data_IF_018620074786
#
_entry.id   IF_018620074786
#
_cell.length_a   1.000
_cell.length_b   1.000
_cell.length_c   1.000
_cell.angle_alpha   90.00
_cell.angle_beta   90.00
_cell.angle_gamma   90.00
#
_symmetry.space_group_name_H-M   'P 1'
#
loop_
_entity.id
_entity.type
_entity.pdbx_description
1 polymer ?
#
# COMPACT_ATOMS: atom_id res chain seq x y z
N UNK A 1 17.77 14.56 45.48
CA UNK A 1 18.64 14.33 44.37
C UNK A 1 18.25 13.47 43.13
N UNK A 2 17.93 14.29 42.53
CA UNK A 2 17.11 13.76 40.89
C UNK A 2 17.86 13.62 39.49
N UNK A 3 17.76 12.34 39.78
CA UNK A 3 19.58 12.12 38.24
C UNK A 3 19.02 12.12 37.13
N UNK A 4 19.85 12.83 36.19
CA UNK A 4 19.65 13.19 34.86
C UNK A 4 19.22 12.50 33.57
N UNK A 5 18.88 11.04 33.78
CA UNK A 5 19.11 9.53 33.81
C UNK A 5 17.36 9.36 32.70
N UNK A 6 16.71 9.93 33.50
CA UNK A 6 15.12 9.55 33.45
C UNK A 6 14.46 10.45 31.61
N UNK A 7 15.20 11.98 31.21
CA UNK A 7 14.72 12.25 30.01
C UNK A 7 15.54 11.68 29.26
N UNK A 8 16.43 11.03 29.19
CA UNK A 8 16.81 10.34 27.81
C UNK A 8 16.64 9.27 27.88
N UNK A 9 15.58 8.86 28.17
CA UNK A 9 14.85 7.37 28.32
C UNK A 9 13.33 8.22 26.98
N UNK A 10 12.54 8.83 27.90
CA UNK A 10 11.58 9.26 27.01
C UNK A 10 11.61 9.84 25.99
N UNK A 11 12.93 10.61 25.35
CA UNK A 11 13.22 10.79 24.05
C UNK A 11 13.82 10.08 23.12
N UNK A 12 14.16 8.73 23.39
CA UNK A 12 14.25 8.01 23.06
C UNK A 12 12.87 7.10 22.22
N UNK A 13 12.22 6.80 23.15
CA UNK A 13 11.16 6.35 22.80
C UNK A 13 9.77 7.50 21.31
N UNK A 14 10.14 8.75 21.81
CA UNK A 14 10.10 9.41 21.11
C UNK A 14 10.20 9.59 19.92
N UNK A 15 11.06 9.16 19.39
CA UNK A 15 12.28 8.94 17.51
C UNK A 15 11.61 7.58 17.56
N UNK A 16 11.71 6.74 18.42
CA UNK A 16 10.99 4.95 17.64
C UNK A 16 9.25 4.86 17.48
N UNK A 17 8.62 6.18 17.91
CA UNK A 17 7.08 6.52 16.63
C UNK A 17 6.81 7.15 15.51
N UNK A 18 8.01 7.33 15.27
CA UNK A 18 8.07 8.27 14.22
C UNK A 18 8.97 7.56 12.99
N UNK A 19 9.44 6.85 13.15
CA UNK A 19 10.13 6.11 12.29
C UNK A 19 9.19 4.77 11.33
N UNK A 20 7.80 4.57 11.95
CA UNK A 20 7.41 3.85 11.06
C UNK A 20 5.89 3.94 10.60
N UNK A 21 5.62 5.47 10.06
CA UNK A 21 4.77 5.69 9.06
C UNK A 21 5.26 6.50 8.18
N UNK A 22 6.28 5.80 6.98
CA UNK A 22 6.46 5.78 6.08
C UNK A 22 5.09 6.03 5.03
N UNK A 23 4.96 7.68 5.19
CA UNK A 23 4.11 8.60 4.17
C UNK A 23 4.41 8.21 2.83
N UNK A 24 3.61 7.19 2.34
CA UNK A 24 3.24 6.91 0.97
C UNK A 24 3.91 8.08 0.23
N UNK A 25 5.14 7.97 -0.49
CA UNK A 25 5.43 9.09 -1.24
C UNK A 25 4.75 8.99 -2.31
N UNK A 26 3.45 9.90 -2.65
CA UNK A 26 2.73 9.76 -3.86
C UNK A 26 3.39 9.80 -5.29
N UNK A 27 4.65 10.67 -5.13
CA UNK A 27 5.47 10.84 -6.22
C UNK A 27 5.97 9.10 -6.76
N UNK A 28 6.27 8.12 -5.99
CA UNK A 28 6.73 6.35 -6.34
C UNK A 28 5.18 5.69 -6.86
N UNK A 29 4.17 6.24 -6.54
CA UNK A 29 3.28 5.84 -6.86
C UNK A 29 2.76 4.96 -8.59
N UNK A 30 2.60 4.22 -9.38
CA UNK A 30 2.54 3.51 -10.61
C UNK A 30 1.68 4.47 -10.98
N UNK A 31 1.91 5.36 -12.21
CA UNK A 31 1.38 6.17 -12.91
C UNK A 31 0.10 5.26 -13.63
N UNK A 32 -1.09 5.52 -13.38
CA UNK A 32 -2.30 5.09 -14.33
C UNK A 32 -3.23 5.70 -14.54
N UNK A 33 -3.56 5.69 -16.00
CA UNK A 33 -4.57 6.38 -16.97
C UNK A 33 -5.81 6.42 -16.69
N UNK A 34 -6.82 7.10 -17.46
CA UNK A 34 -7.89 6.56 -18.19
C UNK A 34 -7.92 5.62 -19.16
N UNK A 35 -6.96 5.18 -19.98
CA UNK A 35 -6.73 5.08 -21.25
C UNK A 35 -6.56 3.47 -21.09
N UNK A 36 -5.94 3.02 -19.45
CA UNK A 36 -5.61 2.14 -18.38
C UNK A 36 -6.97 1.33 -17.61
N UNK A 37 -7.73 2.30 -17.17
CA UNK A 37 -8.88 2.06 -16.80
C UNK A 37 -9.47 1.69 -17.94
N UNK A 38 -10.27 2.19 -18.96
CA UNK A 38 -10.58 1.64 -20.40
C UNK A 38 -10.37 0.27 -20.41
N UNK A 39 -8.99 0.03 -20.77
CA UNK A 39 -8.33 -1.23 -21.51
C UNK A 39 -8.66 -2.78 -20.30
N UNK A 40 -8.42 -2.38 -19.17
CA UNK A 40 -8.86 -3.11 -17.82
C UNK A 40 -10.20 -3.40 -17.69
N UNK A 41 -10.66 -2.51 -17.81
CA UNK A 41 -12.56 -2.60 -17.65
C UNK A 41 -12.83 -3.31 -18.83
N UNK A 42 -12.67 -3.47 -20.04
CA UNK A 42 -12.62 -4.07 -21.30
C UNK A 42 -12.37 -5.24 -21.05
N UNK A 43 -11.37 -5.75 -20.64
CA UNK A 43 -10.72 -7.22 -20.32
C UNK A 43 -11.34 -7.78 -19.38
N UNK A 44 -12.17 -7.78 -18.79
CA UNK A 44 -13.08 -8.11 -17.32
C UNK A 44 -14.22 -7.95 -17.52
N UNK A 45 -14.35 -7.66 -18.80
CA UNK A 45 -16.40 -6.96 -19.08
C UNK A 45 -16.84 -5.83 -18.45
N UNK A 46 -16.26 -5.22 -17.32
CA UNK A 46 -17.03 -4.02 -16.65
C UNK A 46 -17.31 -2.93 -17.14
N UNK A 47 -18.48 -2.55 -17.44
CA UNK A 47 -18.55 -1.14 -17.66
C UNK A 47 -18.54 -0.17 -16.48
N UNK A 48 -17.53 1.25 -16.90
CA UNK A 48 -17.19 2.52 -15.79
C UNK A 48 -17.63 3.18 -16.45
N UNK A 49 -18.23 3.99 -16.10
CA UNK A 49 -19.21 5.29 -16.26
C UNK A 49 -18.05 5.96 -16.77
N UNK A 50 -18.19 6.97 -17.75
CA UNK A 50 -16.78 7.91 -17.90
C UNK A 50 -16.81 8.77 -17.58
N UNK A 51 -17.46 9.36 -16.19
CA UNK A 51 -17.66 10.41 -15.09
C UNK A 51 -16.73 10.09 -14.27
N UNK A 52 -16.55 8.57 -14.21
CA UNK A 52 -15.55 7.78 -12.52
C UNK A 52 -14.45 7.30 -13.01
N UNK A 53 -14.31 7.00 -14.49
CA UNK A 53 -12.60 7.15 -14.82
C UNK A 53 -11.58 8.00 -13.85
N UNK A 54 -11.17 8.91 -13.58
CA UNK A 54 -10.26 9.33 -13.37
C UNK A 54 -10.53 9.11 -11.81
N UNK A 55 -11.24 9.00 -10.83
CA UNK A 55 -10.98 8.19 -9.56
C UNK A 55 -10.89 6.90 -9.56
N UNK A 56 -11.23 6.05 -10.62
CA UNK A 56 -10.81 4.53 -10.64
C UNK A 56 -9.41 4.98 -10.94
N UNK A 57 -8.78 5.23 -12.27
CA UNK A 57 -7.29 5.89 -11.98
C UNK A 57 -6.85 6.28 -10.82
N UNK A 58 -7.36 6.95 -10.67
CA UNK A 58 -6.46 7.55 -8.99
C UNK A 58 -6.58 6.31 -7.87
N UNK A 59 -7.40 5.70 -7.26
CA UNK A 59 -7.88 4.30 -6.62
C UNK A 59 -6.75 3.04 -7.01
N UNK A 60 -6.43 2.56 -8.15
CA UNK A 60 -5.95 1.80 -8.91
C UNK A 60 -4.53 2.03 -8.72
N UNK A 61 -3.73 3.26 -8.68
CA UNK A 61 -2.46 3.65 -9.00
C UNK A 61 -2.21 3.76 -6.90
N UNK A 62 -3.09 3.78 -6.45
CA UNK A 62 -2.86 3.65 -4.60
C UNK A 62 -2.98 2.31 -4.40
N UNK A 63 -4.20 1.41 -5.27
CA UNK A 63 -3.90 0.10 -4.95
C UNK A 63 -2.23 -0.58 -5.49
N UNK A 64 -2.00 -0.38 -6.90
CA UNK A 64 -0.88 -0.58 -6.70
C UNK A 64 0.39 -0.38 -6.31
N UNK A 65 0.63 0.87 -5.70
CA UNK A 65 1.39 1.05 -4.74
C UNK A 65 1.58 0.47 -3.49
N UNK A 66 0.33 0.07 -2.90
CA UNK A 66 0.02 -1.25 -1.39
C UNK A 66 0.73 -2.16 -2.29
N UNK A 67 0.11 -2.65 -3.04
CA UNK A 67 0.49 -4.18 -4.25
C UNK A 67 2.05 -4.21 -4.03
N UNK A 68 2.92 -3.17 -4.38
CA UNK A 68 4.30 -3.69 -4.18
C UNK A 68 5.21 -4.14 -2.47
N UNK A 69 4.59 -3.12 -1.94
CA UNK A 69 5.05 -3.64 -0.28
C UNK A 69 4.91 -4.62 -0.46
N UNK A 70 3.25 -5.57 -0.94
CA UNK A 70 3.01 -7.40 -0.61
C UNK A 70 4.44 -7.79 -1.43
N UNK A 71 4.75 -7.19 -2.79
CA UNK A 71 5.49 -7.81 -3.67
C UNK A 71 6.70 -7.99 -3.36
N UNK A 72 7.71 -7.05 -2.25
CA UNK A 72 8.32 -7.00 -1.70
C UNK A 72 8.93 -8.04 -0.35
N UNK A 73 7.66 -8.77 -0.15
CA UNK A 73 8.12 -9.92 0.75
C UNK A 73 8.17 -11.65 0.30
N UNK A 74 9.64 -11.52 0.43
CA UNK A 74 9.95 -12.76 0.51
C UNK A 74 9.17 -13.89 0.20
N UNK A 75 9.21 -14.68 -0.83
CA UNK A 75 7.78 -15.75 -1.04
C UNK A 75 8.66 -17.35 -0.79
N UNK A 76 8.84 -18.29 0.19
CA UNK A 76 9.40 -19.21 0.46
C UNK A 76 8.49 -20.40 -1.10
N UNK A 77 9.34 -21.26 -1.10
CA UNK A 77 9.23 -22.13 -2.49
C UNK A 77 8.02 -22.86 -1.92
N UNK A 78 7.69 -22.98 -0.78
CA UNK A 78 6.66 -24.29 -0.54
C UNK A 78 5.62 -23.65 0.11
N UNK A 79 5.58 -22.00 -0.41
CA UNK A 79 4.39 -21.28 0.41
C UNK A 79 3.14 -21.68 -0.45
N UNK A 80 1.99 -21.98 0.40
CA UNK A 80 0.72 -21.96 -0.27
C UNK A 80 -0.29 -21.03 0.24
N UNK A 81 -1.20 -21.27 -0.93
CA UNK A 81 -2.81 -20.15 -0.67
C UNK A 81 -2.73 -19.95 0.68
N UNK A 82 -3.42 -19.20 1.03
CA UNK A 82 -4.19 -19.54 2.53
C UNK A 82 -5.28 -20.18 2.40
N UNK A 83 -5.91 -20.80 3.00
CA UNK A 83 -6.95 -21.59 3.02
C UNK A 83 -8.44 -21.09 2.36
N UNK A 84 -8.66 -21.78 1.94
CA UNK A 84 -10.06 -21.99 1.22
C UNK A 84 -10.55 -23.01 1.90
N UNK A 85 -11.97 -21.63 2.92
CA UNK A 85 -13.36 -22.74 3.47
C UNK A 85 -13.23 -24.17 2.65
N UNK A 86 -13.73 -25.07 3.52
CA UNK A 86 -13.72 -26.52 3.02
C UNK A 86 -14.86 -27.27 3.76
N UNK A 87 -15.99 -26.83 2.88
CA UNK A 87 -17.77 -27.47 3.91
C UNK A 87 -17.45 -29.01 4.32
#
# INVERSE_FOLDING_TARGET
MRGPGRDHALGRLARLRRGTRREIDVSTLPRVTEADVDRLAEQVGLRIDPTDRPDVAAALAVLLGAAQLVMEFPLPEDVHPAPVFRP
#
